data_IF_210419302194
#
_entry.id   IF_210419302194
#
_cell.length_a   1.000
_cell.length_b   1.000
_cell.length_c   1.000
_cell.angle_alpha   90.00
_cell.angle_beta   90.00
_cell.angle_gamma   90.00
#
_symmetry.space_group_name_H-M   'P 1'
#
loop_
_entity.id
_entity.type
_entity.pdbx_description
1 polymer ?
#
# COMPACT_ATOMS: atom_id res chain seq x y z
N UNK A 1 11.25 -12.58 34.87
CA UNK A 1 11.40 -11.41 34.66
C UNK A 1 11.90 -10.91 32.78
N UNK A 2 12.46 -11.91 32.20
CA UNK A 2 12.83 -11.82 30.94
C UNK A 2 11.79 -12.52 30.24
N UNK A 3 11.77 -14.09 30.69
CA UNK A 3 10.20 -14.61 29.48
C UNK A 3 9.19 -13.75 29.45
N UNK A 4 8.99 -12.83 30.27
CA UNK A 4 7.67 -11.72 30.40
C UNK A 4 7.86 -10.55 29.18
N UNK A 5 9.02 -10.16 29.27
CA UNK A 5 9.25 -9.47 28.78
C UNK A 5 9.39 -9.72 26.93
N UNK A 6 9.76 -11.10 26.89
CA UNK A 6 10.18 -11.56 25.16
C UNK A 6 8.55 -12.16 24.83
N UNK A 7 7.65 -12.55 25.96
CA UNK A 7 6.11 -12.57 25.79
C UNK A 7 5.21 -11.63 25.06
N UNK A 8 5.44 -10.61 26.35
CA UNK A 8 4.53 -9.19 25.97
C UNK A 8 5.25 -8.38 24.89
N UNK A 9 6.34 -8.74 24.18
CA UNK A 9 7.08 -8.32 22.87
C UNK A 9 6.26 -8.85 21.40
N UNK A 10 6.19 -10.41 21.73
CA UNK A 10 5.40 -11.05 20.67
C UNK A 10 3.84 -10.92 20.95
N UNK A 11 3.37 -10.47 22.08
CA UNK A 11 1.96 -10.08 21.80
C UNK A 11 1.43 -8.96 20.98
N UNK A 12 2.29 -7.84 20.99
CA UNK A 12 2.27 -6.48 20.41
C UNK A 12 2.88 -6.53 19.25
N UNK A 13 3.38 -7.38 18.80
CA UNK A 13 4.17 -7.74 16.86
C UNK A 13 3.01 -8.33 16.24
N UNK A 14 2.03 -9.61 17.07
CA UNK A 14 1.42 -10.09 16.71
C UNK A 14 -0.55 -8.85 16.32
N UNK A 15 -0.91 -8.05 17.02
CA UNK A 15 -0.93 -6.68 16.84
C UNK A 15 -0.90 -5.56 15.52
N UNK A 16 0.12 -5.56 15.15
CA UNK A 16 0.49 -4.77 14.38
C UNK A 16 -0.34 -4.60 12.99
N UNK A 17 -0.83 -3.63 12.52
CA UNK A 17 -1.65 -3.71 11.02
C UNK A 17 -0.28 -3.65 10.03
N UNK A 18 -0.86 -3.93 9.15
CA UNK A 18 0.22 -3.82 7.72
C UNK A 18 -0.31 -3.42 6.35
N UNK A 19 -1.58 -2.92 6.71
CA UNK A 19 -2.25 -2.39 5.50
C UNK A 19 -1.72 -0.66 5.39
N UNK A 20 -1.53 0.07 4.46
CA UNK A 20 -1.53 1.50 4.14
C UNK A 20 -2.41 2.24 4.24
N UNK A 21 -2.12 3.35 4.84
CA UNK A 21 -3.05 4.81 4.39
C UNK A 21 -2.39 5.71 3.90
N UNK A 22 -2.99 6.41 2.93
CA UNK A 22 -2.66 7.62 2.31
C UNK A 22 -4.01 8.60 2.74
N UNK A 23 -3.49 9.41 3.35
CA UNK A 23 -4.67 10.62 3.77
C UNK A 23 -5.71 10.03 5.04
N UNK A 24 -5.34 8.82 5.43
CA UNK A 24 -6.39 8.02 6.45
C UNK A 24 -4.97 7.51 8.19
N UNK A 25 -5.33 7.54 9.02
CA UNK A 25 -4.69 6.59 9.85
C UNK A 25 -5.64 5.39 10.45
N UNK A 26 -6.48 4.99 9.98
CA UNK A 26 -7.80 4.09 10.17
C UNK A 26 -7.94 3.41 8.64
N UNK A 27 -7.27 2.81 7.47
CA UNK A 27 -7.89 2.35 6.48
C UNK A 27 -8.57 1.02 6.99
N UNK A 28 -9.43 1.06 5.54
CA UNK A 28 -10.37 0.23 5.64
C UNK A 28 -10.09 -0.91 4.81
N UNK A 29 -9.09 -1.11 4.43
CA UNK A 29 -8.26 -2.05 3.12
C UNK A 29 -7.14 -2.33 3.26
N UNK A 30 -6.63 -3.31 2.36
CA UNK A 30 -4.41 -3.30 2.30
C UNK A 30 -3.95 -2.16 1.83
N UNK A 31 -4.98 -1.57 0.94
CA UNK A 31 -4.21 0.17 0.44
C UNK A 31 -5.59 0.99 0.54
N UNK A 32 -5.61 2.35 1.25
CA UNK A 32 -6.46 2.88 1.85
C UNK A 32 -6.19 4.18 1.39
N UNK A 33 -6.51 4.85 -0.08
CA UNK A 33 -6.12 6.45 -0.22
C UNK A 33 -7.35 6.81 -0.47
N UNK A 34 -7.00 8.22 0.21
CA UNK A 34 -8.23 9.05 0.50
C UNK A 34 -7.75 10.13 -0.46
N UNK A 35 -8.67 11.24 -1.31
CA UNK A 35 -8.64 12.58 -1.16
C UNK A 35 -8.60 13.05 0.18
N UNK A 36 -7.84 14.37 -0.19
CA UNK A 36 -7.92 15.22 0.65
C UNK A 36 -8.96 16.06 0.95
N UNK A 37 -10.11 16.08 0.16
CA UNK A 37 -11.47 16.26 0.13
C UNK A 37 -12.33 15.57 -1.02
N UNK A 38 -13.44 14.79 -0.26
CA UNK A 38 -14.11 14.19 -1.00
C UNK A 38 -15.01 14.57 -1.90
N UNK A 39 -15.82 16.04 -1.62
CA UNK A 39 -16.73 16.86 -1.91
C UNK A 39 -16.19 18.04 -3.49
N UNK A 40 -14.74 18.05 -2.85
CA UNK A 40 -13.87 19.12 -3.61
C UNK A 40 -12.45 19.06 -3.46
N UNK A 41 -11.72 17.98 -4.53
CA UNK A 41 -10.44 17.31 -4.63
C UNK A 41 -9.27 18.07 -5.10
N UNK A 42 -8.16 17.96 -4.43
CA UNK A 42 -7.16 18.77 -5.12
C UNK A 42 -6.88 18.29 -6.37
N UNK A 43 -5.90 18.69 -7.25
CA UNK A 43 -5.43 18.40 -8.79
C UNK A 43 -4.15 17.79 -7.98
N UNK A 44 -3.59 17.50 -7.19
CA UNK A 44 -2.91 16.67 -6.81
C UNK A 44 -3.22 15.13 -5.73
N UNK A 45 -4.97 14.94 -5.65
CA UNK A 45 -5.84 13.81 -4.90
C UNK A 45 -5.41 13.19 -6.23
N UNK A 46 -5.19 11.55 -6.37
CA UNK A 46 -4.83 10.61 -7.07
C UNK A 46 -3.75 9.75 -6.70
N UNK A 47 -3.85 8.35 -7.58
CA UNK A 47 -2.55 7.21 -7.75
C UNK A 47 -1.95 7.41 -8.96
N UNK A 48 -0.93 8.08 -9.04
CA UNK A 48 0.20 7.56 -10.11
C UNK A 48 0.60 6.32 -9.84
N UNK A 49 0.12 5.55 -11.53
CA UNK A 49 0.81 4.53 -11.49
C UNK A 49 2.05 4.56 -12.55
N UNK A 50 2.61 3.49 -12.27
CA UNK A 50 4.03 3.27 -12.70
C UNK A 50 4.07 3.38 -14.61
N UNK A 51 4.32 4.18 -15.51
CA UNK A 51 4.06 4.95 -16.64
C UNK A 51 5.46 4.19 -17.23
N UNK A 52 5.23 3.73 -18.84
CA UNK A 52 6.28 2.70 -19.13
C UNK A 52 6.20 3.21 -21.10
N UNK A 53 7.21 4.07 -21.41
CA UNK A 53 7.39 4.28 -23.05
C UNK A 53 7.60 2.67 -23.66
N UNK A 54 8.54 1.98 -23.20
CA UNK A 54 8.62 0.77 -23.73
C UNK A 54 8.36 -0.52 -22.67
N UNK A 55 7.65 -1.67 -23.10
CA UNK A 55 6.93 -2.67 -22.58
C UNK A 55 8.39 -3.29 -22.39
N UNK A 56 8.66 -4.13 -21.47
CA UNK A 56 9.86 -4.75 -21.33
C UNK A 56 9.86 -6.40 -22.29
N UNK A 57 10.71 -6.50 -22.96
CA UNK A 57 10.97 -7.82 -23.94
C UNK A 57 10.73 -8.73 -22.81
N UNK A 58 10.75 -8.54 -21.95
CA UNK A 58 11.01 -9.68 -20.82
C UNK A 58 9.73 -9.90 -19.94
N UNK A 59 8.95 -11.11 -20.42
CA UNK A 59 7.07 -11.07 -19.74
C UNK A 59 7.46 -11.20 -17.92
N UNK A 60 6.64 -10.41 -17.09
CA UNK A 60 7.03 -10.92 -15.82
C UNK A 60 6.07 -12.06 -15.18
N UNK A 61 7.14 -12.63 -14.22
CA UNK A 61 7.28 -13.63 -13.11
C UNK A 61 5.96 -13.94 -12.71
N UNK A 62 5.89 -15.13 -12.33
CA UNK A 62 4.06 -15.90 -11.42
C UNK A 62 3.82 -14.68 -10.45
N UNK A 63 4.87 -14.10 -10.07
CA UNK A 63 5.32 -13.31 -8.76
C UNK A 63 4.34 -11.87 -9.03
N UNK A 64 4.61 -11.18 -10.47
CA UNK A 64 3.84 -10.24 -10.89
C UNK A 64 2.96 -10.30 -11.97
N UNK A 65 2.33 -11.58 -11.31
CA UNK A 65 0.45 -11.50 -12.22
C UNK A 65 -0.38 -10.50 -12.00
N UNK A 66 -0.83 -9.76 -13.29
CA UNK A 66 -1.90 -9.20 -12.30
C UNK A 66 -0.92 -7.40 -12.51
N UNK A 67 0.11 -7.05 -12.44
CA UNK A 67 0.25 -5.68 -12.28
C UNK A 67 0.01 -4.89 -13.48
N UNK A 68 -1.01 -3.40 -12.71
CA UNK A 68 -1.03 -2.39 -12.89
C UNK A 68 0.20 -1.29 -13.71
N UNK A 69 0.17 -0.86 -15.31
CA UNK A 69 1.22 -0.44 -15.59
C UNK A 69 -0.02 0.74 -16.48
N UNK A 70 0.74 2.10 -17.03
CA UNK A 70 0.16 2.99 -17.77
C UNK A 70 1.32 2.83 -18.90
N UNK A 71 0.42 2.95 -20.06
CA UNK A 71 1.80 2.70 -21.55
C UNK A 71 1.31 4.67 -22.28
N UNK A 72 2.79 5.32 -22.06
CA UNK A 72 2.67 6.30 -23.00
C UNK A 72 3.03 6.65 -23.98
#
# INVERSE_FOLDING_TARGET
MKITFSSLFILLALSAQAQVGVGTTTPNATLDVRSSNQTTPSNNDGLLIPKMDNFPATQPTAVQDGMMVFVT
#
